data_IF_885599768331
#
_entry.id   IF_885599768331
#
_cell.length_a   1.000
_cell.length_b   1.000
_cell.length_c   1.000
_cell.angle_alpha   90.00
_cell.angle_beta   90.00
_cell.angle_gamma   90.00
#
_symmetry.space_group_name_H-M   'P 1'
#
loop_
_entity.id
_entity.type
_entity.pdbx_description
1 polymer ?
#
# COMPACT_ATOMS: atom_id res chain seq x y z
N UNK A 1 6.30 6.77 -21.57
CA UNK A 1 6.85 6.44 -20.61
C UNK A 1 7.24 6.89 -19.27
N UNK A 2 7.76 6.43 -18.33
CA UNK A 2 7.61 5.93 -16.97
C UNK A 2 8.32 7.34 -16.36
N UNK A 3 7.51 8.01 -15.83
CA UNK A 3 7.60 9.80 -14.89
C UNK A 3 8.37 9.57 -14.14
N UNK A 4 9.02 8.46 -13.47
CA UNK A 4 9.75 8.54 -12.46
C UNK A 4 11.10 7.24 -12.22
N UNK A 5 11.38 7.34 -11.57
CA UNK A 5 12.79 6.36 -10.77
C UNK A 5 11.91 5.65 -10.79
N UNK A 6 12.07 4.22 -11.53
CA UNK A 6 11.53 2.64 -10.81
C UNK A 6 12.01 2.45 -9.58
N UNK A 7 12.90 2.53 -8.85
CA UNK A 7 13.67 1.69 -7.94
C UNK A 7 14.11 0.36 -7.84
N UNK A 8 14.22 -0.56 -9.30
CA UNK A 8 14.46 -1.04 -9.63
C UNK A 8 14.69 -2.42 -8.50
N UNK A 9 15.91 -2.26 -7.67
CA UNK A 9 16.42 -2.98 -6.66
C UNK A 9 15.43 -3.24 -5.65
N UNK A 10 14.71 -2.25 -5.17
CA UNK A 10 13.73 -2.36 -4.07
C UNK A 10 12.17 -3.06 -4.53
N UNK A 11 11.82 -2.43 -6.26
CA UNK A 11 10.69 -3.36 -6.08
C UNK A 11 11.13 -4.81 -6.62
N UNK A 12 12.14 -5.05 -6.87
CA UNK A 12 12.45 -6.78 -7.03
C UNK A 12 12.35 -7.68 -5.75
N UNK A 13 12.58 -6.65 -4.97
CA UNK A 13 12.26 -7.47 -3.35
C UNK A 13 11.28 -7.44 -3.04
N UNK A 14 10.41 -6.64 -3.57
CA UNK A 14 9.10 -6.92 -3.43
C UNK A 14 8.50 -8.30 -4.06
N UNK A 15 8.31 -7.67 -4.81
CA UNK A 15 7.70 -8.53 -6.08
C UNK A 15 8.34 -10.27 -5.57
N UNK A 16 9.86 -10.67 -4.97
CA UNK A 16 10.01 -11.61 -4.86
C UNK A 16 9.46 -12.45 -3.65
N UNK A 17 9.31 -11.74 -3.23
CA UNK A 17 8.20 -11.76 -1.51
C UNK A 17 7.11 -11.67 -1.39
N UNK A 18 6.32 -12.05 -2.74
CA UNK A 18 4.82 -11.61 -2.99
C UNK A 18 3.98 -12.76 -2.57
N UNK A 19 3.30 -12.57 -2.25
CA UNK A 19 2.27 -13.86 -2.01
C UNK A 19 2.95 -15.21 -1.21
N UNK A 20 3.36 -14.79 -0.32
CA UNK A 20 4.52 -15.84 0.65
C UNK A 20 3.50 -15.89 2.25
N UNK A 21 2.89 -15.13 2.18
CA UNK A 21 1.85 -15.16 3.53
C UNK A 21 2.47 -14.08 4.49
N UNK A 22 3.88 -13.98 4.20
CA UNK A 22 4.15 -12.82 5.41
C UNK A 22 3.91 -11.38 4.83
N UNK A 23 3.99 -10.79 6.41
CA UNK A 23 3.68 -9.24 6.18
C UNK A 23 4.55 -8.55 5.71
N UNK A 24 4.82 -7.32 4.72
CA UNK A 24 6.37 -6.85 4.28
C UNK A 24 6.19 -5.36 5.05
N UNK A 25 7.69 -5.49 5.92
CA UNK A 25 7.58 -4.15 6.16
C UNK A 25 8.69 -3.73 5.85
N UNK A 26 8.66 -2.30 5.46
CA UNK A 26 9.71 -1.66 4.70
C UNK A 26 10.29 -0.36 5.97
N UNK A 27 11.29 -0.55 5.73
CA UNK A 27 11.97 0.26 7.15
C UNK A 27 13.06 1.51 5.86
N UNK A 28 13.70 2.74 6.83
CA UNK A 28 14.22 3.48 6.09
C UNK A 28 14.04 4.63 6.79
N UNK A 29 15.31 5.36 6.31
CA UNK A 29 15.52 7.23 6.95
C UNK A 29 13.89 7.98 6.48
N UNK A 30 13.75 9.13 7.27
CA UNK A 30 13.00 10.29 6.52
C UNK A 30 13.14 10.53 5.06
N UNK A 31 12.40 10.41 4.24
CA UNK A 31 12.30 11.41 3.01
C UNK A 31 13.24 10.22 1.94
N UNK A 32 13.48 8.79 2.42
CA UNK A 32 13.97 8.27 1.20
C UNK A 32 13.10 7.27 0.75
N UNK A 33 11.92 8.13 0.46
CA UNK A 33 10.86 7.87 -0.46
C UNK A 33 10.19 6.76 -0.71
N UNK A 34 10.26 5.40 0.68
CA UNK A 34 9.39 4.51 1.11
C UNK A 34 8.07 4.13 0.39
N UNK A 35 7.13 5.62 0.72
CA UNK A 35 6.28 6.25 0.09
C UNK A 35 5.89 5.99 -0.90
N UNK A 36 6.47 6.42 -1.79
CA UNK A 36 6.44 6.82 -3.06
C UNK A 36 6.86 5.05 -3.73
N UNK A 37 7.87 4.77 -3.44
CA UNK A 37 7.96 3.23 -3.35
C UNK A 37 6.74 2.06 -3.51
N UNK A 38 5.73 2.69 -2.48
CA UNK A 38 4.28 1.67 -2.03
C UNK A 38 3.63 2.16 -2.95
N UNK A 39 2.69 3.70 -2.93
CA UNK A 39 1.68 4.15 -3.33
C UNK A 39 2.22 4.63 -5.30
N UNK A 40 3.23 4.17 -5.75
CA UNK A 40 3.36 4.55 -6.98
C UNK A 40 4.04 3.54 -7.60
N UNK A 41 5.29 2.97 -7.90
CA UNK A 41 5.61 2.46 -8.39
C UNK A 41 5.35 0.76 -7.89
N UNK A 42 5.33 0.29 -6.81
CA UNK A 42 4.60 -1.12 -6.41
C UNK A 42 2.83 -0.89 -7.22
N UNK A 43 2.20 -0.39 -6.64
CA UNK A 43 1.22 0.32 -7.26
C UNK A 43 0.17 -0.02 -8.76
N UNK A 44 2.01 0.69 -9.51
CA UNK A 44 1.58 0.65 -11.24
C UNK A 44 1.98 -0.88 -11.40
N UNK A 45 2.91 -1.68 -10.89
CA UNK A 45 3.72 -2.82 -11.07
C UNK A 45 2.54 -3.58 -10.54
N UNK A 46 1.58 -3.56 -9.52
CA UNK A 46 0.68 -4.57 -9.53
C UNK A 46 -0.58 -4.69 -10.34
N UNK A 47 -0.99 -3.18 -10.75
CA UNK A 47 -2.00 -2.81 -11.63
C UNK A 47 -1.40 -3.24 -13.31
N UNK A 48 -0.23 -3.13 -13.34
CA UNK A 48 0.63 -3.83 -14.68
C UNK A 48 0.33 -5.69 -14.74
N UNK A 49 0.30 -6.30 -13.45
CA UNK A 49 -0.12 -7.60 -13.50
C UNK A 49 -1.37 -7.63 -13.18
N UNK A 50 -2.65 -6.71 -13.63
CA UNK A 50 -3.96 -7.09 -13.71
C UNK A 50 -4.43 -7.18 -12.00
N UNK A 51 -3.80 -7.00 -11.23
CA UNK A 51 -4.69 -6.39 -10.12
C UNK A 51 -5.52 -5.48 -9.92
N UNK A 52 -6.59 -5.15 -9.61
CA UNK A 52 -7.85 -4.32 -10.11
C UNK A 52 -7.81 -3.36 -9.02
N UNK A 53 -7.53 -2.15 -9.50
CA UNK A 53 -7.02 -0.80 -8.51
C UNK A 53 -8.38 -1.20 -7.20
N UNK A 54 -8.62 -1.02 -7.29
CA UNK A 54 -10.03 -1.72 -6.06
C UNK A 54 -9.48 -2.41 -5.35
N UNK A 55 -8.88 -3.18 -5.46
CA UNK A 55 -8.26 -4.57 -4.73
C UNK A 55 -6.72 -3.81 -3.88
N UNK A 56 -6.47 -2.69 -4.43
CA UNK A 56 -5.13 -2.66 -3.81
C UNK A 56 -5.63 -1.09 -2.88
N UNK A 57 -5.72 -1.22 -1.37
CA UNK A 57 -6.42 -0.59 -0.54
C UNK A 57 -5.18 0.04 0.44
N UNK A 58 -5.30 1.53 0.24
CA UNK A 58 -3.69 2.60 0.66
C UNK A 58 -4.56 2.84 1.69
N UNK A 59 -3.68 3.41 2.98
CA UNK A 59 -4.29 3.98 3.79
C UNK A 59 -2.82 4.63 4.64
N UNK A 60 -3.50 6.10 4.64
CA UNK A 60 -2.09 6.90 5.09
C UNK A 60 -2.13 7.25 6.07
N UNK A 61 -1.35 7.41 7.21
CA UNK A 61 -1.81 7.89 8.62
C UNK A 61 -1.00 9.31 8.82
N UNK A 62 -1.25 9.65 7.84
CA UNK A 62 -0.84 11.06 7.83
C UNK A 62 -1.93 11.88 7.56
N UNK A 63 -2.51 13.08 8.84
CA UNK A 63 -3.63 13.69 9.24
C UNK A 63 -4.02 14.19 7.85
N UNK A 64 -2.80 14.83 7.28
CA UNK A 64 -3.21 15.80 6.02
C UNK A 64 -3.97 14.78 5.15
N UNK A 65 -3.98 13.22 4.49
CA UNK A 65 -4.67 12.60 4.04
C UNK A 65 -5.76 11.70 4.39
N UNK A 66 -6.08 12.07 5.73
CA UNK A 66 -7.51 11.61 6.36
C UNK A 66 -8.55 11.83 5.39
N UNK A 67 -8.78 10.51 4.25
CA UNK A 67 -10.02 10.68 3.78
C UNK A 67 -11.26 10.53 4.34
N UNK A 68 -10.89 9.54 5.62
CA UNK A 68 -12.28 9.47 6.39
C UNK A 68 -12.93 10.36 7.10
N UNK A 69 -12.26 11.47 7.39
CA UNK A 69 -12.61 12.21 9.04
C UNK A 69 -12.62 11.04 9.81
N UNK A 70 -12.31 9.76 10.15
CA UNK A 70 -12.24 9.19 11.48
C UNK A 70 -10.80 8.39 11.73
N UNK A 71 -10.06 8.88 12.85
CA UNK A 71 -8.90 8.51 13.79
C UNK A 71 -8.45 6.71 12.98
N UNK A 72 -7.81 6.52 11.92
CA UNK A 72 -7.43 5.61 11.51
C UNK A 72 -6.04 5.01 12.50
N UNK A 73 -5.49 5.91 13.57
CA UNK A 73 -4.46 5.25 14.05
C UNK A 73 -5.20 4.25 15.09
N UNK A 74 -6.81 4.44 15.34
CA UNK A 74 -7.13 3.52 16.07
C UNK A 74 -7.46 2.00 15.68
N UNK A 75 -7.44 0.98 16.17
CA UNK A 75 -7.33 -0.46 15.67
C UNK A 75 -8.55 -0.56 14.97
N UNK A 76 -9.95 -0.59 16.13
CA UNK A 76 -11.12 -0.70 15.80
C UNK A 76 -11.58 -0.28 14.47
N UNK A 77 -11.30 1.23 14.04
CA UNK A 77 -11.29 2.14 13.05
C UNK A 77 -11.00 1.81 11.94
N UNK A 78 -9.71 1.37 12.08
CA UNK A 78 -8.74 1.04 10.69
C UNK A 78 -9.41 -0.55 10.88
N UNK A 79 -10.03 -1.49 11.42
CA UNK A 79 -10.89 -2.58 11.13
C UNK A 79 -11.87 -2.30 10.41
N UNK A 80 -12.84 -1.31 10.56
CA UNK A 80 -14.00 -1.24 10.25
C UNK A 80 -13.69 -0.68 9.17
N UNK A 81 -13.01 0.00 8.84
CA UNK A 81 -12.50 0.78 7.26
C UNK A 81 -12.38 -0.32 6.10
N UNK A 82 -11.22 -1.05 6.66
CA UNK A 82 -10.60 -1.92 5.47
C UNK A 82 -11.62 -3.55 5.31
N UNK A 83 -12.01 -3.81 6.30
CA UNK A 83 -13.28 -4.93 5.92
C UNK A 83 -14.48 -3.99 5.17
N UNK A 84 -15.13 -2.52 5.15
CA UNK A 84 -15.74 -1.78 4.56
C UNK A 84 -15.58 -2.06 3.01
N UNK A 85 -14.27 -2.14 2.20
CA UNK A 85 -13.35 -2.23 0.95
C UNK A 85 -13.33 -3.12 0.54
N UNK A 86 -13.19 -4.40 2.04
CA UNK A 86 -13.50 -5.98 1.07
C UNK A 86 -14.41 -6.54 1.10
N UNK A 87 -14.75 -6.39 -0.62
CA UNK A 87 -16.25 -6.67 -0.85
C UNK A 87 -16.62 -7.94 -1.07
N UNK A 88 -15.15 -8.72 -1.31
CA UNK A 88 -15.28 -9.86 -1.98
C UNK A 88 -14.15 -10.80 -1.17
N UNK A 89 -14.80 -12.03 -1.09
CA UNK A 89 -14.32 -12.86 -0.07
C UNK A 89 -12.87 -14.07 -0.61
N UNK A 90 -13.55 -13.82 -1.71
CA UNK A 90 -12.60 -14.62 -2.88
C UNK A 90 -11.43 -14.44 -3.61
N UNK A 91 -11.42 -12.73 -3.59
CA UNK A 91 -10.38 -12.11 -4.07
C UNK A 91 -9.27 -11.39 -3.40
N UNK A 92 -8.39 -11.34 -4.00
CA UNK A 92 -6.84 -10.89 -3.00
C UNK A 92 -6.96 -9.77 -3.16
N UNK A 93 -6.83 -9.06 -1.59
CA UNK A 93 -6.07 -7.60 -1.74
C UNK A 93 -5.29 -7.44 -1.43
N UNK A 94 -4.52 -6.21 -1.41
CA UNK A 94 -3.41 -5.62 -1.49
C UNK A 94 -3.34 -4.30 -0.30
N UNK A 95 -3.28 -4.56 0.93
CA UNK A 95 -3.39 -3.82 1.97
C UNK A 95 -2.00 -2.84 2.16
N UNK A 96 -1.65 -1.27 2.08
CA UNK A 96 -0.85 -0.85 1.94
C UNK A 96 -0.97 0.24 3.56
N UNK A 97 0.17 0.10 4.56
CA UNK A 97 -0.20 0.63 5.60
C UNK A 97 1.02 1.79 5.56
N UNK A 98 0.90 3.29 4.92
CA UNK A 98 2.23 3.89 5.41
C UNK A 98 1.65 4.98 6.40
N UNK A 99 2.77 5.34 7.41
CA UNK A 99 3.28 6.61 8.34
C UNK A 99 3.70 7.33 7.13
N UNK A 100 3.24 8.95 6.86
CA UNK A 100 3.60 9.54 5.90
C UNK A 100 4.60 10.38 5.95
N UNK A 101 5.05 11.31 5.44
CA UNK A 101 6.23 12.41 5.89
C UNK A 101 6.33 13.34 6.66
#
# INVERSE_FOLDING_TARGET
MATYVNRQIYLQKLIHRRDNGEVKIITGTRRCGKSWLLKKVYHDYLVSQGVPKKNIIMVSFDVDEDITGEDLTNPMVLKRYLYSKIIDEDASYYVFLAVGN
#
